data_IF_817906438285
#
_entry.id   IF_817906438285
#
_cell.length_a   1.000
_cell.length_b   1.000
_cell.length_c   1.000
_cell.angle_alpha   90.00
_cell.angle_beta   90.00
_cell.angle_gamma   90.00
#
_symmetry.space_group_name_H-M   'P 1'
#
loop_
_entity.id
_entity.type
_entity.pdbx_description
1 polymer ?
#
# COMPACT_ATOMS: atom_id res chain seq x y z
N UNK A 1 28.53 -14.33 -0.57
CA UNK A 1 28.16 -13.99 -0.02
C UNK A 1 26.36 -14.08 -0.82
N UNK A 2 26.86 -13.87 -2.48
CA UNK A 2 25.38 -14.67 -2.95
C UNK A 2 24.68 -15.75 -2.68
N UNK A 3 25.41 -16.98 -2.63
CA UNK A 3 25.30 -17.85 -2.57
C UNK A 3 24.82 -18.30 -1.14
N UNK A 4 24.94 -17.67 -0.01
CA UNK A 4 24.20 -17.66 1.77
C UNK A 4 23.20 -17.58 0.74
N UNK A 5 22.99 -16.11 0.75
CA UNK A 5 21.82 -15.07 0.20
C UNK A 5 20.45 -16.34 -0.66
N UNK A 6 21.11 -17.22 -1.29
CA UNK A 6 20.46 -17.63 -2.00
C UNK A 6 19.75 -19.22 -1.71
N UNK A 7 21.09 -19.47 -0.30
CA UNK A 7 20.30 -20.77 -0.16
C UNK A 7 19.65 -20.20 1.46
N UNK A 8 19.83 -19.12 1.94
CA UNK A 8 18.60 -18.70 3.36
C UNK A 8 17.61 -18.33 2.43
N UNK A 9 17.08 -17.48 1.44
CA UNK A 9 15.89 -18.22 0.55
C UNK A 9 15.18 -19.11 -0.03
N UNK A 10 16.03 -20.02 -0.33
CA UNK A 10 15.43 -21.01 -0.74
C UNK A 10 14.71 -22.55 0.47
N UNK A 11 15.63 -21.90 1.50
CA UNK A 11 15.14 -22.38 2.63
C UNK A 11 13.96 -22.14 3.52
N UNK A 12 13.67 -20.15 3.02
CA UNK A 12 12.45 -19.84 3.67
C UNK A 12 11.18 -20.64 2.93
N UNK A 13 11.70 -20.74 1.62
CA UNK A 13 10.42 -20.59 0.76
C UNK A 13 9.61 -22.28 1.26
N UNK A 14 11.13 -22.87 0.67
CA UNK A 14 10.66 -24.47 1.41
C UNK A 14 9.98 -24.19 2.52
N UNK A 15 10.34 -23.85 3.20
CA UNK A 15 9.25 -24.23 5.20
C UNK A 15 8.14 -23.31 4.75
N UNK A 16 7.98 -22.52 4.04
CA UNK A 16 6.64 -21.88 3.70
C UNK A 16 5.68 -22.78 3.32
N UNK A 17 6.16 -23.99 2.59
CA UNK A 17 5.75 -24.65 1.13
C UNK A 17 5.06 -26.06 2.36
N UNK A 18 5.76 -26.44 3.00
CA UNK A 18 5.83 -27.37 4.32
C UNK A 18 4.48 -26.98 5.29
N UNK A 19 4.49 -25.35 5.33
CA UNK A 19 3.32 -24.88 6.53
C UNK A 19 1.61 -25.16 5.68
N UNK A 20 2.06 -25.09 4.66
CA UNK A 20 1.00 -24.92 3.53
C UNK A 20 0.35 -26.04 3.09
N UNK A 21 1.23 -27.19 3.00
CA UNK A 21 0.50 -28.46 2.94
C UNK A 21 -0.07 -28.74 3.96
N UNK A 22 0.79 -28.89 5.32
CA UNK A 22 0.49 -29.46 6.30
C UNK A 22 -0.52 -28.44 6.87
N UNK A 23 -0.98 -27.43 6.70
CA UNK A 23 -2.22 -26.68 7.04
C UNK A 23 -3.47 -27.72 6.22
N UNK A 24 -3.62 -27.20 5.02
CA UNK A 24 -4.61 -28.12 3.85
C UNK A 24 -4.71 -29.34 3.96
N UNK A 25 -3.96 -30.39 4.63
CA UNK A 25 -4.08 -31.90 4.77
C UNK A 25 -4.64 -31.59 6.33
N UNK A 26 -3.93 -31.76 7.35
CA UNK A 26 -5.22 -31.22 8.64
C UNK A 26 -6.38 -30.72 8.74
N UNK A 27 -6.56 -29.20 8.53
CA UNK A 27 -7.52 -28.78 8.50
C UNK A 27 -8.34 -28.30 7.33
N UNK A 28 -8.44 -29.60 5.89
CA UNK A 28 -9.21 -29.36 5.41
C UNK A 28 -10.69 -30.51 5.52
N UNK A 29 -11.88 -29.98 5.79
CA UNK A 29 -13.05 -30.63 6.46
C UNK A 29 -13.56 -31.21 5.02
N UNK A 30 -14.06 -32.51 4.42
CA UNK A 30 -14.11 -33.31 3.44
C UNK A 30 -15.61 -32.47 3.26
N UNK A 31 -16.41 -32.30 3.98
CA UNK A 31 -17.59 -32.43 3.50
C UNK A 31 -17.98 -30.37 3.70
N UNK A 32 -18.50 -30.05 3.01
CA UNK A 32 -18.68 -28.35 2.19
C UNK A 32 -19.96 -28.17 2.25
N UNK A 33 -20.36 -27.94 3.62
CA UNK A 33 -21.99 -27.16 3.63
C UNK A 33 -22.24 -25.61 2.64
N UNK A 34 -23.05 -25.88 2.13
CA UNK A 34 -23.92 -24.74 1.06
C UNK A 34 -23.66 -23.31 2.30
N UNK A 35 -24.19 -23.37 3.26
CA UNK A 35 -24.25 -22.22 4.29
C UNK A 35 -22.64 -21.82 4.52
N UNK A 36 -21.86 -22.81 4.80
CA UNK A 36 -20.23 -22.62 5.08
C UNK A 36 -19.39 -21.95 3.82
N UNK A 37 -19.95 -21.95 2.54
CA UNK A 37 -19.84 -21.51 1.90
C UNK A 37 -20.35 -20.36 0.97
N UNK A 38 -21.97 -19.97 1.78
CA UNK A 38 -22.13 -18.22 1.30
C UNK A 38 -21.45 -17.85 1.68
N UNK A 39 -21.64 -16.27 1.30
CA UNK A 39 -21.27 -14.78 1.91
C UNK A 39 -21.45 -14.51 3.50
N UNK A 40 -21.22 -14.08 4.30
CA UNK A 40 -21.26 -13.79 5.75
C UNK A 40 -21.86 -12.43 5.69
N UNK A 41 -23.00 -12.43 5.67
CA UNK A 41 -24.04 -10.89 6.30
C UNK A 41 -24.79 -10.95 7.78
N UNK A 42 -23.94 -11.38 8.95
CA UNK A 42 -24.21 -11.31 10.01
C UNK A 42 -25.93 -12.36 10.16
N UNK A 43 -25.58 -13.37 9.65
CA UNK A 43 -26.23 -14.53 9.11
C UNK A 43 -27.89 -14.32 8.19
N UNK A 44 -27.60 -13.58 7.71
CA UNK A 44 -28.94 -12.85 6.78
C UNK A 44 -27.99 -13.47 5.30
N UNK A 45 -28.94 -13.59 4.78
CA UNK A 45 -28.95 -13.81 3.14
C UNK A 45 -28.77 -12.25 2.41
N UNK A 46 -27.27 -12.60 1.68
CA UNK A 46 -26.94 -11.08 0.88
C UNK A 46 -27.72 -10.28 0.19
N UNK A 47 -28.05 -8.85 0.44
CA UNK A 47 -29.44 -8.30 -0.23
C UNK A 47 -29.18 -7.65 -1.35
N UNK A 48 -27.82 -7.47 -1.05
CA UNK A 48 -27.00 -7.10 -2.67
C UNK A 48 -25.33 -7.89 -2.98
N UNK A 49 -25.12 -7.96 -4.24
CA UNK A 49 -23.59 -8.20 -4.48
C UNK A 49 -22.75 -7.50 -4.14
N UNK A 50 -21.28 -8.58 -3.27
CA UNK A 50 -20.20 -7.51 -2.70
C UNK A 50 -19.66 -6.30 -3.67
N UNK A 51 -19.66 -6.34 -4.76
CA UNK A 51 -18.92 -5.39 -5.67
C UNK A 51 -20.22 -4.56 -5.93
N UNK A 52 -20.71 -3.29 -4.80
CA UNK A 52 -21.54 -2.25 -5.26
C UNK A 52 -20.43 -1.21 -5.82
N UNK A 53 -20.94 -0.14 -5.91
CA UNK A 53 -20.20 1.30 -6.00
C UNK A 53 -19.88 1.37 -4.96
N UNK A 54 -18.65 1.76 -4.54
CA UNK A 54 -18.32 2.48 -3.63
C UNK A 54 -17.77 4.13 -3.90
N UNK A 55 -17.98 4.74 -2.75
CA UNK A 55 -17.34 5.67 -2.25
C UNK A 55 -15.91 6.30 -3.40
N UNK A 56 -16.03 7.31 -4.31
CA UNK A 56 -14.93 7.87 -5.04
C UNK A 56 -13.80 8.32 -4.29
N UNK A 57 -14.38 9.13 -3.19
CA UNK A 57 -13.42 9.54 -2.18
C UNK A 57 -12.52 8.74 -1.47
N UNK A 58 -12.74 7.25 -1.16
CA UNK A 58 -11.26 6.78 -0.62
C UNK A 58 -10.72 6.43 -1.92
N UNK A 59 -11.01 6.56 -2.68
CA UNK A 59 -10.02 6.39 -4.11
C UNK A 59 -9.29 7.65 -4.62
N UNK A 60 -9.97 8.99 -4.44
CA UNK A 60 -8.97 10.06 -4.43
C UNK A 60 -7.75 10.10 -3.58
N UNK A 61 -8.58 9.22 -2.40
CA UNK A 61 -7.56 9.64 -1.01
C UNK A 61 -5.99 8.71 -1.96
N UNK A 62 -6.35 7.51 -1.92
CA UNK A 62 -5.30 6.33 -2.37
C UNK A 62 -4.34 6.75 -3.57
N UNK A 63 -5.30 7.59 -4.95
CA UNK A 63 -4.24 7.97 -5.69
C UNK A 63 -3.52 9.23 -5.02
N UNK A 64 -3.91 10.18 -4.03
CA UNK A 64 -2.78 11.07 -3.02
C UNK A 64 -1.69 10.53 -2.65
N UNK A 65 -2.23 9.41 -1.56
CA UNK A 65 -1.05 8.74 -1.16
C UNK A 65 -0.16 7.89 -1.90
N UNK A 66 -0.10 7.88 -2.84
CA UNK A 66 0.32 7.15 -4.02
C UNK A 66 1.53 8.15 -4.49
N UNK A 67 0.93 8.84 -4.75
CA UNK A 67 1.70 9.99 -5.27
C UNK A 67 2.94 10.81 -4.46
N UNK A 68 2.05 11.28 -2.95
CA UNK A 68 3.05 11.34 -2.15
C UNK A 68 4.35 10.69 -1.77
N UNK A 69 3.69 9.64 -1.99
CA UNK A 69 4.99 8.41 -1.35
C UNK A 69 6.11 8.25 -2.40
N UNK A 70 5.72 8.55 -3.69
CA UNK A 70 6.73 9.04 -4.94
C UNK A 70 7.68 9.86 -4.68
N UNK A 71 6.87 11.09 -4.13
CA UNK A 71 7.37 12.63 -3.82
C UNK A 71 8.84 12.12 -2.39
N UNK A 72 8.09 11.61 -1.43
CA UNK A 72 8.87 11.35 -0.38
C UNK A 72 10.34 10.16 -0.84
N UNK A 73 9.79 9.35 -1.75
CA UNK A 73 10.79 8.69 -2.07
C UNK A 73 11.71 9.76 -3.30
N UNK A 74 11.66 10.63 -3.29
CA UNK A 74 12.27 11.45 -3.96
C UNK A 74 13.17 12.69 -3.10
N UNK A 75 12.32 12.81 -2.02
CA UNK A 75 13.16 13.57 -1.25
C UNK A 75 14.44 13.07 -0.30
N UNK A 76 13.85 11.99 -0.01
CA UNK A 76 14.52 10.80 0.81
C UNK A 76 16.47 11.08 0.28
N UNK A 77 16.84 10.22 -0.97
CA UNK A 77 17.70 10.39 -1.65
C UNK A 77 19.22 12.19 -1.24
N UNK A 78 18.00 12.98 -1.44
CA UNK A 78 18.43 14.54 -1.57
C UNK A 78 19.09 14.84 0.04
N UNK A 79 18.76 14.13 1.07
CA UNK A 79 19.47 14.47 2.64
C UNK A 79 20.56 13.97 2.56
N UNK A 80 21.01 12.75 1.79
CA UNK A 80 22.34 12.11 1.66
C UNK A 80 23.22 12.63 0.82
N UNK A 81 23.03 13.16 -0.22
CA UNK A 81 23.88 14.33 -1.39
C UNK A 81 24.07 15.53 -0.76
N UNK A 82 23.33 15.92 0.30
CA UNK A 82 23.67 17.05 1.14
C UNK A 82 25.33 17.59 1.20
N UNK A 83 25.67 16.55 1.68
CA UNK A 83 27.41 16.45 1.89
C UNK A 83 28.12 16.55 0.57
N UNK A 84 27.92 16.23 -0.24
CA UNK A 84 28.63 15.97 -1.39
C UNK A 84 28.82 17.30 -2.05
N UNK A 85 27.58 18.51 -2.25
CA UNK A 85 27.23 19.16 -3.48
C UNK A 85 26.94 20.26 -3.13
N UNK A 86 27.36 21.57 -3.78
CA UNK A 86 27.42 22.94 -3.37
C UNK A 86 26.14 23.31 -2.67
N UNK A 87 26.03 23.79 -1.14
CA UNK A 87 25.31 24.09 -0.60
C UNK A 87 23.96 24.61 -1.07
N UNK A 88 24.39 25.67 -1.38
CA UNK A 88 24.01 26.78 -2.22
C UNK A 88 23.00 27.19 -2.87
N UNK A 89 23.28 25.76 -4.40
CA UNK A 89 22.62 25.12 -5.40
C UNK A 89 21.89 24.19 -5.31
N UNK A 90 22.06 23.22 -3.71
CA UNK A 90 21.23 22.31 -3.25
C UNK A 90 19.83 23.01 -2.51
N UNK A 91 20.40 24.10 -1.98
CA UNK A 91 19.37 24.70 -1.21
C UNK A 91 18.14 25.24 -1.99
N UNK A 92 18.51 26.25 -3.15
CA UNK A 92 17.62 26.25 -4.12
C UNK A 92 16.88 25.44 -4.80
N UNK A 93 17.87 24.08 -5.52
CA UNK A 93 17.07 23.12 -5.77
C UNK A 93 15.86 22.61 -4.99
N UNK A 94 16.15 21.90 -3.69
CA UNK A 94 15.41 22.12 -2.65
C UNK A 94 14.19 22.81 -1.90
N UNK A 95 14.37 24.05 -2.14
CA UNK A 95 12.89 24.96 -1.60
C UNK A 95 12.41 25.15 -3.01
N UNK A 96 12.81 24.85 -4.56
CA UNK A 96 12.05 25.00 -5.37
C UNK A 96 10.91 23.53 -5.30
N UNK A 97 11.70 22.57 -5.34
CA UNK A 97 10.99 21.32 -5.09
C UNK A 97 9.91 21.40 -3.85
N UNK A 98 10.11 21.72 -2.88
CA UNK A 98 9.05 22.14 -2.03
C UNK A 98 7.98 23.06 -1.93
N UNK A 99 8.17 24.00 -2.34
CA UNK A 99 7.31 24.93 -3.25
C UNK A 99 6.14 24.32 -4.41
N UNK A 100 6.57 23.41 -5.06
CA UNK A 100 5.47 22.43 -5.80
C UNK A 100 4.90 21.74 -5.07
N UNK A 101 5.29 20.98 -3.76
CA UNK A 101 4.78 20.04 -3.08
C UNK A 101 3.67 20.83 -2.41
N UNK A 102 4.04 21.89 -2.02
CA UNK A 102 3.32 22.83 -1.01
C UNK A 102 1.69 23.53 -1.77
N UNK A 103 2.47 24.25 -3.26
CA UNK A 103 1.25 24.85 -3.96
C UNK A 103 0.44 23.28 -4.36
N UNK A 104 0.98 21.89 -4.76
CA UNK A 104 -0.48 20.74 -4.99
C UNK A 104 -1.15 20.29 -3.89
N UNK A 105 -0.44 20.00 -2.70
CA UNK A 105 -1.17 20.04 -1.58
C UNK A 105 -2.32 21.44 -1.16
N UNK A 106 -2.17 22.12 -0.97
CA UNK A 106 -3.07 23.89 -1.15
C UNK A 106 -3.97 23.42 -2.48
N UNK A 107 -3.80 23.18 -3.32
CA UNK A 107 -4.51 22.78 -4.58
C UNK A 107 -5.88 21.59 -4.46
N UNK A 108 -4.68 20.69 -3.46
CA UNK A 108 -5.81 19.62 -3.04
C UNK A 108 -7.12 19.66 -2.13
N UNK A 109 -6.09 20.82 -1.00
CA UNK A 109 -6.73 20.92 -0.06
C UNK A 109 -8.02 21.97 -0.21
N UNK A 110 -7.37 22.62 -1.20
CA UNK A 110 -9.11 23.57 -1.75
C UNK A 110 -10.00 23.03 -2.66
N UNK A 111 -10.12 21.68 -3.09
CA UNK A 111 -10.61 20.87 -3.56
C UNK A 111 -11.99 20.06 -2.74
N UNK A 112 -11.52 20.51 -1.51
CA UNK A 112 -12.45 19.23 -0.17
C UNK A 112 -12.02 18.20 -0.42
N UNK A 113 -11.20 17.43 -1.63
CA UNK A 113 -11.19 16.20 -1.29
C UNK A 113 -10.33 15.71 -0.49
N UNK A 114 -10.06 16.44 0.65
CA UNK A 114 -9.27 15.86 2.06
C UNK A 114 -10.56 15.40 3.06
N UNK A 115 -11.64 16.30 2.88
CA UNK A 115 -12.61 16.35 3.39
C UNK A 115 -13.68 15.00 3.56
N UNK A 116 -13.58 14.78 5.01
CA UNK A 116 -14.56 13.08 4.58
C UNK A 116 -15.89 13.75 4.53
N UNK A 117 -16.78 14.01 4.02
CA UNK A 117 -18.56 14.01 4.23
C UNK A 117 -18.70 12.67 4.93
N UNK A 118 -19.13 13.01 6.11
CA UNK A 118 -19.60 11.75 6.88
C UNK A 118 -21.13 11.50 6.24
#
# INVERSE_FOLDING_TARGET
>A
MMLIMTTLFTLMFSITIILILMVNLISKKSFTDREKSSPFECGFEPKSLARLPFSIQFFLIAMIFLIFDVEIALILPMIIIMKNVNIMMFSFIFAFFMIILLVGLFHEWSQNVLNWMI
#
